data_IF_296259018696
#
_entry.id   IF_296259018696
#
_cell.length_a   1.000
_cell.length_b   1.000
_cell.length_c   1.000
_cell.angle_alpha   90.00
_cell.angle_beta   90.00
_cell.angle_gamma   90.00
#
_symmetry.space_group_name_H-M   'P 1'
#
loop_
_entity.id
_entity.type
_entity.pdbx_description
1 polymer ?
#
# COMPACT_ATOMS: atom_id res chain seq x y z
N UNK A 1 22.41 -7.84 -50.94
CA UNK A 1 21.42 -6.46 -50.23
C UNK A 1 21.52 -6.69 -48.93
N UNK A 2 22.24 -5.83 -48.01
CA UNK A 2 22.01 -5.87 -46.38
C UNK A 2 21.27 -5.08 -45.49
N UNK A 3 20.35 -5.29 -45.27
CA UNK A 3 19.14 -4.65 -44.27
C UNK A 3 19.98 -4.35 -42.98
N UNK A 4 20.14 -2.83 -42.78
CA UNK A 4 21.09 -2.46 -41.14
C UNK A 4 19.72 -2.63 -40.64
N UNK A 5 19.41 -3.54 -39.50
CA UNK A 5 18.77 -3.15 -38.30
C UNK A 5 19.29 -1.74 -37.47
N UNK A 6 18.41 -0.60 -37.70
CA UNK A 6 18.52 0.04 -36.25
C UNK A 6 18.44 -0.42 -34.96
N UNK A 7 19.23 -0.17 -34.50
CA UNK A 7 19.00 -0.59 -32.90
C UNK A 7 18.38 0.17 -32.68
N UNK A 8 17.06 0.76 -31.80
CA UNK A 8 16.13 1.39 -31.28
C UNK A 8 16.14 1.74 -30.09
N UNK A 9 18.05 2.11 -29.47
CA UNK A 9 18.01 2.23 -28.36
C UNK A 9 17.26 3.29 -27.27
N UNK A 10 16.85 2.81 -26.42
CA UNK A 10 15.44 2.91 -25.89
C UNK A 10 16.22 4.13 -24.57
N UNK A 11 15.83 5.53 -24.99
CA UNK A 11 16.60 6.48 -24.10
C UNK A 11 15.82 6.45 -22.52
N UNK A 12 16.54 5.88 -21.76
CA UNK A 12 15.95 5.59 -20.38
C UNK A 12 15.78 6.94 -19.82
N UNK A 13 14.00 7.42 -19.68
CA UNK A 13 14.25 9.31 -18.95
C UNK A 13 14.39 8.80 -17.47
N UNK A 14 14.99 9.87 -16.83
CA UNK A 14 15.12 9.96 -15.37
C UNK A 14 13.51 10.49 -14.87
N UNK A 15 13.82 9.10 -13.66
CA UNK A 15 11.95 9.37 -13.18
C UNK A 15 11.95 10.79 -12.82
N UNK A 16 11.10 11.66 -12.52
CA UNK A 16 10.76 13.09 -12.43
C UNK A 16 11.13 12.96 -10.61
N UNK A 17 12.07 13.60 -10.91
CA UNK A 17 12.61 14.19 -9.36
C UNK A 17 11.03 14.89 -8.93
N UNK A 18 10.27 14.51 -8.30
CA UNK A 18 9.42 15.00 -7.24
C UNK A 18 10.11 15.85 -6.06
N UNK A 19 10.08 16.39 -5.21
CA UNK A 19 10.84 17.20 -4.21
C UNK A 19 9.75 15.74 -3.26
N UNK A 20 10.75 15.27 -2.83
CA UNK A 20 10.37 14.24 -1.49
C UNK A 20 9.56 15.03 -0.45
N UNK A 21 9.79 16.55 -0.24
CA UNK A 21 9.45 16.75 0.99
C UNK A 21 7.99 17.11 0.76
N UNK A 22 7.39 17.68 -0.71
CA UNK A 22 6.58 18.13 -1.06
C UNK A 22 5.64 16.89 -1.16
N UNK A 23 5.99 15.53 -1.67
CA UNK A 23 5.26 14.27 -1.53
C UNK A 23 5.24 14.19 -0.19
N UNK A 24 5.99 14.36 0.55
CA UNK A 24 5.73 13.45 2.76
C UNK A 24 4.82 14.68 2.78
N UNK A 25 4.67 15.68 2.73
CA UNK A 25 3.89 16.86 3.39
C UNK A 25 2.37 16.61 2.59
N UNK A 26 1.81 15.69 1.85
CA UNK A 26 0.79 15.92 1.24
C UNK A 26 0.18 15.02 2.50
N UNK A 27 -1.23 15.12 3.37
CA UNK A 27 -1.76 14.66 4.03
C UNK A 27 -1.89 12.93 3.83
N UNK A 28 -2.53 12.52 3.17
CA UNK A 28 -2.23 10.75 2.65
C UNK A 28 -0.75 9.83 2.95
N UNK A 29 0.05 11.14 2.74
CA UNK A 29 1.22 10.27 2.80
C UNK A 29 1.95 10.31 4.26
N UNK A 30 1.24 11.34 5.45
CA UNK A 30 1.42 11.48 7.12
C UNK A 30 1.84 9.99 7.62
N UNK A 31 2.70 9.77 8.17
CA UNK A 31 3.25 8.29 8.41
C UNK A 31 2.87 8.37 10.03
N UNK A 32 2.46 7.30 10.33
CA UNK A 32 2.29 7.28 11.76
C UNK A 32 2.97 5.61 11.90
N UNK A 33 3.22 5.16 13.47
CA UNK A 33 3.55 4.39 14.56
C UNK A 33 3.02 3.04 14.27
N UNK A 34 3.03 2.40 13.87
CA UNK A 34 2.27 0.65 13.59
C UNK A 34 2.47 -0.10 14.50
N UNK A 35 1.99 -0.82 15.56
CA UNK A 35 2.28 -2.12 16.66
C UNK A 35 2.17 -2.79 15.71
N UNK A 36 1.86 -3.20 14.30
CA UNK A 36 1.90 -4.81 13.65
C UNK A 36 2.48 -4.28 12.82
N UNK A 37 3.45 -3.48 12.14
CA UNK A 37 4.14 -3.48 11.56
C UNK A 37 5.85 -4.48 11.88
N UNK A 38 6.04 -5.52 11.21
CA UNK A 38 7.71 -5.75 11.85
C UNK A 38 8.55 -4.93 11.74
N UNK A 39 9.83 -5.01 12.69
CA UNK A 39 10.98 -4.26 12.57
C UNK A 39 10.33 -2.38 13.33
N UNK A 40 9.05 -2.34 13.69
CA UNK A 40 8.76 -0.99 14.47
C UNK A 40 8.51 -0.18 13.00
N UNK A 41 8.26 -0.27 12.00
CA UNK A 41 8.30 0.27 11.10
C UNK A 41 7.13 1.49 10.92
N UNK A 42 7.09 2.47 10.32
CA UNK A 42 6.16 3.48 10.07
C UNK A 42 5.53 3.30 8.76
N UNK A 43 4.20 3.65 8.59
CA UNK A 43 3.22 2.74 7.52
C UNK A 43 2.46 4.08 7.30
N UNK A 44 2.03 5.09 5.99
CA UNK A 44 1.10 6.34 5.71
C UNK A 44 -0.33 5.69 6.59
N UNK A 45 -1.06 6.90 6.86
CA UNK A 45 -2.55 6.59 7.25
C UNK A 45 -3.03 6.32 6.64
N UNK A 46 -3.07 6.85 5.31
CA UNK A 46 -3.76 6.13 3.94
C UNK A 46 -3.71 4.33 3.53
N UNK A 47 -2.57 3.79 3.46
CA UNK A 47 -1.90 2.26 3.95
C UNK A 47 -2.52 1.67 4.88
N UNK A 48 -2.64 2.30 6.34
CA UNK A 48 -3.26 1.93 7.48
C UNK A 48 -4.97 1.37 7.31
N UNK A 49 -5.21 2.76 7.02
CA UNK A 49 -6.84 2.62 6.52
C UNK A 49 -7.11 1.42 5.49
N UNK A 50 -6.43 1.38 4.37
CA UNK A 50 -6.95 0.25 3.54
C UNK A 50 -6.51 -1.03 3.51
N UNK A 51 -5.32 -1.15 4.76
CA UNK A 51 -5.12 -2.57 5.42
C UNK A 51 -6.42 -2.79 6.13
N UNK A 52 -6.86 -2.22 6.72
CA UNK A 52 -8.09 -2.12 7.76
C UNK A 52 -9.42 -2.94 6.54
N UNK A 53 -9.67 -2.04 5.91
CA UNK A 53 -10.53 -2.45 5.15
C UNK A 53 -10.42 -3.07 4.29
N UNK A 54 -9.34 -4.11 3.49
CA UNK A 54 -9.55 -5.27 3.25
C UNK A 54 -9.01 -6.10 4.22
N UNK A 55 -8.63 -6.28 5.31
CA UNK A 55 -8.84 -7.00 6.20
C UNK A 55 -10.09 -7.75 6.89
N UNK A 56 -11.04 -6.70 6.58
CA UNK A 56 -12.79 -6.87 7.31
C UNK A 56 -13.65 -6.95 6.00
N UNK A 57 -13.37 -6.98 5.00
CA UNK A 57 -13.62 -7.45 3.72
C UNK A 57 -14.14 -8.43 4.04
N UNK A 58 -15.56 -9.59 3.24
CA UNK A 58 -15.55 -10.51 3.47
C UNK A 58 -14.89 -11.62 2.65
N UNK A 59 -14.06 -11.12 1.26
CA UNK A 59 -13.15 -11.65 0.81
C UNK A 59 -11.96 -12.22 1.35
N UNK A 60 -11.69 -11.42 2.68
CA UNK A 60 -10.55 -12.01 3.14
C UNK A 60 -10.70 -12.31 4.65
N UNK A 61 -11.79 -12.40 4.82
CA UNK A 61 -12.51 -12.94 6.50
C UNK A 61 -12.01 -14.92 6.44
N UNK A 62 -12.27 -15.56 5.45
CA UNK A 62 -12.29 -16.89 5.55
C UNK A 62 -10.78 -17.19 4.67
N UNK A 63 -9.56 -17.81 5.67
CA UNK A 63 -8.35 -19.00 5.59
C UNK A 63 -9.05 -20.07 5.17
N UNK A 64 -9.00 -20.12 3.43
CA UNK A 64 -9.15 -21.55 2.74
C UNK A 64 -8.29 -21.90 1.95
N UNK A 65 -7.80 -22.93 0.84
CA UNK A 65 -7.06 -23.59 0.03
C UNK A 65 -6.95 -22.35 -0.91
N UNK A 66 -6.58 -21.78 -0.86
CA UNK A 66 -6.16 -20.37 -1.52
C UNK A 66 -4.80 -20.59 -1.94
N UNK A 67 -4.24 -20.05 -3.60
CA UNK A 67 -3.13 -20.18 -3.81
C UNK A 67 -2.80 -19.52 -3.12
N UNK A 68 -0.85 -20.10 -3.10
CA UNK A 68 0.08 -18.97 -1.95
C UNK A 68 0.53 -17.59 -2.03
N UNK A 69 0.33 -16.87 -3.41
CA UNK A 69 0.31 -15.37 -3.23
C UNK A 69 -1.15 -14.75 -2.45
N UNK A 70 -2.17 -15.77 -2.89
CA UNK A 70 -3.20 -15.22 -1.82
C UNK A 70 -3.19 -15.37 -0.53
N UNK A 71 -2.80 -16.34 -0.05
CA UNK A 71 -2.68 -17.15 1.65
C UNK A 71 -2.02 -15.94 2.55
N UNK A 72 -0.02 -15.72 1.40
CA UNK A 72 0.57 -14.51 2.17
C UNK A 72 -0.05 -13.17 2.34
N UNK A 73 -0.93 -12.61 1.34
CA UNK A 73 -2.02 -11.29 1.48
C UNK A 73 -2.64 -11.64 2.83
N UNK A 74 -3.43 -12.66 2.71
CA UNK A 74 -4.61 -12.61 3.98
C UNK A 74 -3.57 -12.96 5.11
N UNK A 75 -2.88 -13.47 5.33
CA UNK A 75 -1.60 -13.55 6.60
C UNK A 75 -1.47 -12.72 6.99
N UNK A 76 -1.09 -11.48 6.25
CA UNK A 76 -0.73 -10.19 6.61
C UNK A 76 -1.53 -9.23 6.50
N UNK A 77 -2.81 -9.32 6.59
CA UNK A 77 -4.14 -8.73 6.85
C UNK A 77 -4.76 -9.41 8.32
N UNK A 78 -4.48 -10.04 8.53
CA UNK A 78 -4.85 -10.89 10.11
C UNK A 78 -4.77 -9.95 11.27
N UNK A 79 -3.64 -9.57 11.27
CA UNK A 79 -3.47 -8.68 12.59
C UNK A 79 -4.46 -6.97 12.69
N UNK A 80 -4.64 -7.01 11.16
CA UNK A 80 -5.42 -5.91 11.07
C UNK A 80 -6.93 -5.85 11.07
N UNK A 81 -7.15 -6.86 11.39
CA UNK A 81 -8.75 -7.26 11.25
C UNK A 81 -9.25 -6.72 12.89
N UNK A 82 -10.38 -6.00 12.41
CA UNK A 82 -10.98 -5.04 13.99
C UNK A 82 -9.82 -4.20 14.60
N UNK A 83 -8.87 -3.91 13.61
CA UNK A 83 -7.29 -3.07 14.34
C UNK A 83 -8.07 -1.28 14.90
N UNK A 84 -7.97 -1.16 16.08
CA UNK A 84 -8.90 0.43 16.37
C UNK A 84 -7.99 1.37 15.57
N UNK A 85 -6.35 0.89 15.63
CA UNK A 85 -5.60 2.02 14.82
C UNK A 85 -6.17 2.17 13.41
N UNK A 86 -6.08 1.01 12.69
CA UNK A 86 -6.72 1.02 11.17
C UNK A 86 -8.40 2.05 10.84
N UNK A 87 -8.97 0.98 12.12
CA UNK A 87 -10.58 1.79 12.16
C UNK A 87 -10.64 3.39 12.52
N UNK A 88 -9.43 4.01 13.04
CA UNK A 88 -9.83 5.53 13.05
C UNK A 88 -9.10 6.25 12.07
N UNK A 89 -7.84 5.02 11.28
CA UNK A 89 -7.03 5.62 9.93
C UNK A 89 -8.32 5.93 8.83
N UNK A 90 -9.28 4.27 8.72
CA UNK A 90 -10.48 4.51 7.79
C UNK A 90 -11.42 5.66 7.95
N UNK A 91 -11.96 5.48 9.05
CA UNK A 91 -12.87 6.68 9.26
C UNK A 91 -12.13 8.34 9.37
N UNK A 92 -11.05 8.73 9.49
CA UNK A 92 -10.50 10.01 9.31
C UNK A 92 -10.15 10.34 7.58
N UNK A 93 -10.52 9.21 6.90
CA UNK A 93 -10.18 9.23 5.27
C UNK A 93 -11.85 9.22 4.79
N UNK A 94 -12.64 8.82 5.40
CA UNK A 94 -14.11 8.60 4.35
C UNK A 94 -14.39 10.35 5.04
N UNK A 95 -14.29 10.48 6.17
CA UNK A 95 -14.48 11.93 6.59
C UNK A 95 -13.56 13.41 5.86
N UNK A 96 -12.80 13.06 4.71
CA UNK A 96 -11.54 13.99 4.16
C UNK A 96 -12.12 13.88 2.89
N UNK A 97 -12.61 12.86 2.40
CA UNK A 97 -13.15 12.72 1.26
C UNK A 97 -14.62 12.99 0.45
N UNK A 98 -15.27 13.58 1.87
CA UNK A 98 -16.58 13.94 1.71
C UNK A 98 -16.73 15.34 1.34
#
# INVERSE_FOLDING_TARGET
>A
MRRKKKSKVQKWSPLPQEDMAKWMSHPGNQMITCPNQPGNLKISQSSCAKRYVAANEPRWANIGAEPFPIFVIKMNLIPCRNCKVGEAQARSLSERAA
#
